data_IF_077358957353
#
_entry.id   IF_077358957353
#
_cell.length_a   1.000
_cell.length_b   1.000
_cell.length_c   1.000
_cell.angle_alpha   90.00
_cell.angle_beta   90.00
_cell.angle_gamma   90.00
#
_symmetry.space_group_name_H-M   'P 1'
#
loop_
_entity.id
_entity.type
_entity.pdbx_description
1 polymer ?
#
# COMPACT_ATOMS: atom_id res chain seq x y z
N UNK A 1 11.44 -12.10 -13.90
CA UNK A 1 10.84 -13.19 -14.22
C UNK A 1 10.20 -13.29 -12.72
N UNK A 2 8.90 -13.11 -12.20
CA UNK A 2 8.47 -13.40 -10.48
C UNK A 2 8.74 -14.69 -10.49
N UNK A 3 9.07 -15.00 -9.32
CA UNK A 3 9.50 -16.57 -8.72
C UNK A 3 8.07 -17.03 -8.75
N UNK A 4 7.60 -18.53 -9.53
CA UNK A 4 6.63 -19.16 -9.92
C UNK A 4 5.90 -19.34 -8.64
N UNK A 5 5.65 -18.58 -7.93
CA UNK A 5 4.50 -18.78 -6.91
C UNK A 5 3.58 -20.07 -6.65
N UNK A 6 3.66 -20.72 -5.86
CA UNK A 6 3.25 -22.03 -5.42
C UNK A 6 1.37 -21.32 -5.68
N UNK A 7 0.01 -22.01 -5.47
CA UNK A 7 -1.13 -21.54 -5.76
C UNK A 7 -1.11 -21.58 -4.19
N UNK A 8 -1.17 -22.56 -3.31
CA UNK A 8 -0.61 -21.96 -1.95
C UNK A 8 -0.80 -20.61 -1.17
N UNK A 9 0.92 -20.12 -1.78
CA UNK A 9 1.61 -18.95 -1.76
C UNK A 9 0.36 -18.27 -2.15
N UNK A 10 -0.13 -18.30 -3.31
CA UNK A 10 -0.50 -16.86 -4.09
C UNK A 10 -1.91 -16.95 -3.15
N UNK A 11 -2.96 -18.11 -2.59
CA UNK A 11 -3.58 -18.01 -1.72
C UNK A 11 -3.42 -17.02 -0.55
N UNK A 12 -2.48 -17.85 -0.14
CA UNK A 12 -1.84 -16.89 1.33
C UNK A 12 -2.06 -15.25 1.26
N UNK A 13 -1.20 -15.04 -0.07
CA UNK A 13 -0.86 -14.06 -0.47
C UNK A 13 -2.33 -12.86 -0.63
N UNK A 14 -3.41 -13.65 -1.56
CA UNK A 14 -4.55 -13.11 -1.66
C UNK A 14 -5.32 -13.05 -0.67
N UNK A 15 -5.78 -13.72 0.72
CA UNK A 15 -6.13 -13.68 2.38
C UNK A 15 -5.42 -12.50 2.66
N UNK A 16 -4.33 -12.37 2.48
CA UNK A 16 -3.74 -11.00 3.09
C UNK A 16 -3.84 -9.78 2.87
N UNK A 17 -4.04 -9.56 1.31
CA UNK A 17 -4.19 -8.80 0.37
C UNK A 17 -5.68 -8.06 0.91
N UNK A 18 -6.66 -9.32 0.78
CA UNK A 18 -8.22 -9.03 1.36
C UNK A 18 -7.97 -8.28 2.69
N UNK A 19 -7.57 -8.86 3.27
CA UNK A 19 -7.81 -8.45 5.50
C UNK A 19 -7.25 -6.96 5.13
N UNK A 20 -5.87 -6.78 4.69
CA UNK A 20 -5.64 -5.37 4.41
C UNK A 20 -6.36 -4.33 3.84
N UNK A 21 -7.13 -4.99 2.81
CA UNK A 21 -7.85 -4.05 2.55
C UNK A 21 -9.01 -3.41 3.27
N UNK A 22 -9.67 -4.70 4.20
CA UNK A 22 -11.02 -4.70 4.54
C UNK A 22 -10.63 -3.52 5.99
N UNK A 23 -9.05 -3.62 6.51
CA UNK A 23 -8.81 -2.67 7.34
C UNK A 23 -8.47 -1.00 6.79
N UNK A 24 -8.28 -1.04 5.35
CA UNK A 24 -7.95 0.18 5.17
C UNK A 24 -9.61 1.43 4.84
N UNK A 25 -10.33 0.05 4.40
CA UNK A 25 -11.97 0.44 3.97
C UNK A 25 -12.31 0.94 5.46
N UNK A 26 -12.20 0.12 6.55
CA UNK A 26 -12.74 0.61 8.08
C UNK A 26 -11.87 2.07 8.23
N UNK A 27 -10.84 2.42 7.92
CA UNK A 27 -10.19 3.50 8.39
C UNK A 27 -10.75 5.03 7.72
N UNK A 28 -10.75 4.36 6.37
CA UNK A 28 -11.59 5.37 5.33
C UNK A 28 -13.09 5.67 5.63
N UNK A 29 -13.96 4.63 5.95
CA UNK A 29 -15.21 4.90 6.78
C UNK A 29 -14.98 5.85 8.10
N UNK A 30 -14.19 5.35 9.28
CA UNK A 30 -13.85 5.95 10.21
C UNK A 30 -13.51 7.29 10.05
N UNK A 31 -12.52 7.58 9.23
CA UNK A 31 -12.07 9.32 9.45
C UNK A 31 -13.04 10.12 7.92
N UNK A 32 -14.20 9.74 8.05
CA UNK A 32 -14.89 10.01 6.46
C UNK A 32 -14.26 10.55 5.34
N UNK A 33 -12.77 9.61 4.76
CA UNK A 33 -12.13 10.33 3.80
C UNK A 33 -13.13 9.57 2.44
N UNK A 34 -12.55 10.87 1.61
CA UNK A 34 -13.19 11.08 0.50
C UNK A 34 -12.00 10.58 -0.48
N UNK A 35 -12.45 9.32 -0.96
CA UNK A 35 -11.69 8.60 -2.25
C UNK A 35 -11.62 9.17 -3.42
N UNK A 36 -10.98 10.29 -4.26
CA UNK A 36 -11.00 10.47 -5.43
C UNK A 36 -11.41 8.79 -6.96
N UNK A 37 -12.69 8.83 -7.55
CA UNK A 37 -12.90 8.28 -8.21
C UNK A 37 -11.91 7.86 -9.79
N UNK A 38 -11.11 9.28 -9.31
CA UNK A 38 -10.30 9.22 -11.33
C UNK A 38 -9.30 8.39 -10.68
N UNK A 39 -8.91 7.95 -11.67
CA UNK A 39 -7.77 6.93 -12.06
C UNK A 39 -6.49 7.60 -11.57
N UNK A 40 -5.40 7.12 -11.42
CA UNK A 40 -4.15 8.04 -11.71
C UNK A 40 -3.38 7.90 -12.98
N UNK A 41 -3.95 9.01 -13.33
CA UNK A 41 -3.20 9.48 -14.52
C UNK A 41 -2.17 9.84 -14.90
N UNK A 42 -1.20 10.14 -13.90
CA UNK A 42 0.29 10.61 -13.82
C UNK A 42 0.98 9.38 -12.67
N UNK A 43 2.33 9.62 -13.25
CA UNK A 43 3.36 8.45 -12.69
C UNK A 43 3.46 9.00 -11.37
N UNK A 44 3.20 7.94 -10.07
CA UNK A 44 2.84 7.35 -8.35
C UNK A 44 4.37 8.54 -8.80
N UNK A 45 4.98 9.02 -8.08
CA UNK A 45 6.59 9.88 -8.02
C UNK A 45 7.28 8.25 -6.62
N UNK A 46 7.94 7.74 -7.18
CA UNK A 46 9.05 6.74 -6.72
C UNK A 46 9.99 7.55 -6.11
N UNK A 47 10.15 7.79 -4.41
CA UNK A 47 11.18 8.44 -3.93
C UNK A 47 12.30 7.32 -3.97
N UNK A 48 13.63 8.18 -4.50
CA UNK A 48 14.61 7.08 -4.08
C UNK A 48 15.40 6.85 -2.78
N UNK A 49 15.76 6.07 -2.01
CA UNK A 49 16.09 6.10 -0.45
C UNK A 49 17.09 6.87 -0.47
N UNK A 50 18.27 7.31 -1.26
CA UNK A 50 19.01 8.33 -1.36
C UNK A 50 18.77 9.72 -1.05
N UNK A 51 17.56 9.93 -1.51
CA UNK A 51 16.70 11.45 -1.88
C UNK A 51 15.73 11.05 -0.46
N UNK A 52 15.87 10.01 0.87
CA UNK A 52 14.86 10.14 1.63
C UNK A 52 14.84 11.26 2.39
N UNK A 53 13.50 11.60 2.84
CA UNK A 53 13.44 12.84 3.47
C UNK A 53 13.86 12.71 4.87
N UNK A 54 14.73 13.35 5.22
CA UNK A 54 15.62 13.06 7.03
C UNK A 54 14.19 12.34 8.14
N UNK A 55 14.68 11.57 8.56
CA UNK A 55 13.66 10.52 9.54
C UNK A 55 13.82 11.66 10.68
N UNK A 56 12.13 11.45 11.03
CA UNK A 56 11.58 12.48 12.24
C UNK A 56 12.10 11.20 13.55
N UNK A 57 12.31 10.32 13.10
CA UNK A 57 12.19 9.18 14.24
C UNK A 57 14.40 9.36 14.64
N UNK A 58 14.72 10.36 14.14
CA UNK A 58 16.36 10.78 14.14
C UNK A 58 16.45 11.78 15.07
N UNK A 59 15.17 12.58 15.32
CA UNK A 59 15.64 13.59 16.09
C UNK A 59 15.19 13.91 18.03
N UNK A 60 15.69 12.39 18.28
CA UNK A 60 15.53 12.10 19.43
C UNK A 60 17.56 12.34 20.61
#
# INVERSE_FOLDING_TARGET
MLPDETPEEAHARAIRAAERQDMVDELIRAFGIDLPDEPITRPIPVIRIDDEPGSWLSAG
#
